data_IF_037581406758
#
_entry.id   IF_037581406758
#
_cell.length_a   1.000
_cell.length_b   1.000
_cell.length_c   1.000
_cell.angle_alpha   90.00
_cell.angle_beta   90.00
_cell.angle_gamma   90.00
#
_symmetry.space_group_name_H-M   'P 1'
#
loop_
_entity.id
_entity.type
_entity.pdbx_description
1 polymer ?
#
# COMPACT_ATOMS: atom_id res chain seq x y z
N UNK A 1 6.65 -12.30 30.76
CA UNK A 1 6.73 -12.41 29.05
C UNK A 1 6.58 -10.91 28.87
N UNK A 2 7.37 -10.01 27.94
CA UNK A 2 7.51 -9.04 27.25
C UNK A 2 5.89 -8.53 26.65
N UNK A 3 5.48 -7.60 27.42
CA UNK A 3 3.70 -7.25 26.94
C UNK A 3 4.20 -6.38 25.73
N UNK A 4 3.26 -7.08 24.38
CA UNK A 4 4.01 -6.40 22.94
C UNK A 4 3.02 -4.73 23.72
N UNK A 5 3.33 -3.79 23.07
CA UNK A 5 3.04 -2.41 23.50
C UNK A 5 2.56 -1.98 21.79
N UNK A 6 2.29 -0.85 21.82
CA UNK A 6 2.29 0.22 20.37
C UNK A 6 3.74 0.33 19.68
N UNK A 7 4.13 0.64 20.98
CA UNK A 7 5.73 0.75 20.31
C UNK A 7 6.44 -0.14 19.77
N UNK A 8 6.10 -1.55 20.49
CA UNK A 8 7.04 -2.54 20.30
C UNK A 8 6.78 -3.09 18.52
N UNK A 9 5.30 -2.67 18.55
CA UNK A 9 4.47 -3.01 17.20
C UNK A 9 5.67 -2.15 16.04
N UNK A 10 5.37 -0.90 16.49
CA UNK A 10 5.88 -0.13 15.63
C UNK A 10 7.45 -0.44 14.91
N UNK A 11 8.29 -0.33 16.07
CA UNK A 11 9.60 -0.69 16.02
C UNK A 11 9.96 -2.23 15.40
N UNK A 12 9.19 -3.13 14.93
CA UNK A 12 9.39 -4.18 14.46
C UNK A 12 8.95 -4.13 12.77
N UNK A 13 7.88 -3.42 12.84
CA UNK A 13 7.00 -3.18 11.34
C UNK A 13 8.21 -2.28 10.90
N UNK A 14 8.50 -1.26 11.29
CA UNK A 14 9.74 -0.45 11.07
C UNK A 14 11.12 -0.71 10.74
N UNK A 15 11.66 -1.66 11.42
CA UNK A 15 12.61 -2.74 11.02
C UNK A 15 12.37 -3.54 9.81
N UNK A 16 11.16 -4.04 9.74
CA UNK A 16 11.34 -5.27 9.07
C UNK A 16 10.79 -4.45 6.98
N UNK A 17 10.78 -3.11 7.24
CA UNK A 17 10.85 -2.02 6.10
C UNK A 17 9.08 -2.54 5.63
N UNK A 18 7.82 -2.91 6.61
CA UNK A 18 6.91 -3.16 6.61
C UNK A 18 6.14 -1.94 6.33
N UNK A 19 5.51 -1.43 5.28
CA UNK A 19 4.59 -0.09 4.57
C UNK A 19 3.08 -0.34 5.60
N UNK A 20 2.68 0.41 6.40
CA UNK A 20 1.53 -0.05 7.15
C UNK A 20 0.47 1.08 5.67
N UNK A 21 -1.05 0.86 5.60
CA UNK A 21 -1.78 1.28 4.72
C UNK A 21 -3.20 1.56 5.54
N UNK A 22 -4.15 1.97 4.99
CA UNK A 22 -5.39 1.98 5.30
C UNK A 22 -5.75 2.33 4.00
N UNK A 23 -7.17 1.73 3.41
CA UNK A 23 -8.06 2.07 2.33
C UNK A 23 -9.60 2.47 2.95
N UNK A 24 -9.61 3.37 2.52
CA UNK A 24 -11.34 4.02 2.75
C UNK A 24 -12.03 3.55 1.39
N UNK A 25 -12.52 2.69 1.31
CA UNK A 25 -13.43 2.55 0.36
C UNK A 25 -15.00 3.57 -0.35
N UNK A 26 -14.69 3.90 0.65
CA UNK A 26 -16.06 4.81 0.50
C UNK A 26 -15.87 6.58 0.18
N UNK A 27 -14.81 7.30 0.44
CA UNK A 27 -13.93 8.18 0.38
C UNK A 27 -12.75 8.07 -0.70
N UNK A 28 -12.84 7.14 -1.02
CA UNK A 28 -11.40 6.37 -2.06
C UNK A 28 -10.11 7.00 -1.65
N UNK A 29 -10.14 7.56 -0.26
CA UNK A 29 -8.47 7.72 0.52
C UNK A 29 -7.63 6.23 0.84
N UNK A 30 -6.93 6.93 0.77
CA UNK A 30 -5.21 5.91 0.84
C UNK A 30 -4.71 6.42 2.35
N UNK A 31 -4.21 6.11 3.21
CA UNK A 31 -3.68 6.34 4.45
C UNK A 31 -2.43 5.51 4.48
N UNK A 32 -1.33 6.06 4.54
CA UNK A 32 0.18 5.04 4.68
C UNK A 32 1.09 5.96 5.71
N UNK A 33 1.87 5.29 6.35
CA UNK A 33 3.22 6.01 7.53
C UNK A 33 3.85 6.15 6.54
N UNK A 34 5.47 6.76 6.75
CA UNK A 34 6.06 7.49 6.29
C UNK A 34 6.90 6.33 5.01
N UNK A 35 7.05 5.32 5.43
CA UNK A 35 7.74 4.47 4.92
C UNK A 35 7.17 3.96 3.72
N UNK A 36 5.28 3.98 3.57
CA UNK A 36 4.47 4.02 2.51
C UNK A 36 4.74 5.04 1.57
N UNK A 37 4.86 6.20 2.07
CA UNK A 37 5.27 7.61 1.17
C UNK A 37 6.56 7.55 0.47
N UNK A 38 7.65 6.84 1.13
CA UNK A 38 8.74 6.60 0.43
C UNK A 38 9.15 5.45 -0.49
N UNK A 39 8.38 4.54 -0.24
CA UNK A 39 7.94 3.45 -1.07
C UNK A 39 7.24 3.60 -2.80
N UNK A 40 6.12 4.80 -2.45
CA UNK A 40 5.87 5.20 -3.57
C UNK A 40 6.21 6.51 -3.86
N UNK A 41 7.38 6.85 -3.64
CA UNK A 41 7.74 8.36 -3.93
C UNK A 41 7.11 9.64 -3.92
N UNK A 42 6.13 9.44 -3.02
CA UNK A 42 4.59 10.40 -3.31
C UNK A 42 5.51 11.58 -1.81
N UNK A 43 5.15 12.65 -1.99
CA UNK A 43 5.09 13.70 -1.05
C UNK A 43 3.95 13.67 0.09
N UNK A 44 4.48 13.14 1.75
CA UNK A 44 4.30 13.75 2.75
C UNK A 44 2.94 14.53 2.86
N UNK A 45 1.79 14.52 3.74
CA UNK A 45 0.65 15.01 4.06
C UNK A 45 -0.18 15.38 2.69
N UNK A 46 -0.52 14.92 1.89
CA UNK A 46 -0.84 15.18 0.55
C UNK A 46 -2.39 13.44 0.84
N UNK A 47 -3.22 14.03 0.50
CA UNK A 47 -4.24 12.55 0.18
C UNK A 47 -4.28 12.01 -0.91
N UNK A 48 -3.82 10.83 -0.35
CA UNK A 48 -3.72 9.92 -1.85
C UNK A 48 -4.45 9.16 -1.77
N UNK A 49 -5.12 9.04 -3.64
CA UNK A 49 -5.92 7.76 -3.85
C UNK A 49 -5.91 7.04 -4.52
N UNK A 50 -6.92 5.63 -4.91
CA UNK A 50 -6.33 4.66 -5.98
C UNK A 50 -5.65 5.07 -6.85
N UNK A 51 -6.34 6.04 -7.74
CA UNK A 51 -6.31 6.21 -8.96
C UNK A 51 -4.74 7.16 -9.09
N UNK A 52 -4.11 7.81 -7.82
CA UNK A 52 -2.14 7.78 -7.54
C UNK A 52 -1.65 7.45 -7.34
N UNK A 53 -2.08 6.50 -6.73
CA UNK A 53 -1.24 4.89 -6.74
C UNK A 53 -0.83 4.26 -8.33
N UNK A 54 -2.02 4.07 -8.85
CA UNK A 54 -2.79 3.08 -10.05
C UNK A 54 -1.99 3.99 -11.13
N UNK A 55 -1.25 5.03 -11.10
CA UNK A 55 -1.02 6.26 -12.56
C UNK A 55 0.59 5.48 -12.96
N UNK A 56 1.22 5.04 -10.45
CA UNK A 56 2.64 4.08 -10.99
C UNK A 56 2.70 2.91 -10.82
N UNK A 57 1.51 2.08 -11.22
CA UNK A 57 1.15 0.71 -11.41
C UNK A 57 2.12 0.74 -12.85
N UNK A 58 2.96 -0.70 -12.83
CA UNK A 58 3.13 -0.86 -14.36
C UNK A 58 1.94 -1.38 -14.97
N UNK A 59 2.37 -0.88 -16.31
CA UNK A 59 0.84 -1.23 -17.64
C UNK A 59 0.17 -2.77 -17.28
N UNK A 60 1.46 -3.24 -17.59
CA UNK A 60 1.05 -4.68 -17.87
C UNK A 60 0.12 -5.30 -16.20
N UNK A 61 -0.08 -4.65 -14.73
CA UNK A 61 -0.71 -4.82 -13.95
C UNK A 61 -1.69 -4.58 -13.46
N UNK A 62 -2.11 -3.35 -14.10
CA UNK A 62 -3.21 -2.52 -13.53
C UNK A 62 -4.39 -2.81 -13.39
N UNK A 63 -5.04 -3.70 -15.08
CA UNK A 63 -6.04 -4.27 -14.32
C UNK A 63 -6.53 -5.20 -13.73
N UNK A 64 -5.51 -6.23 -13.51
CA UNK A 64 -5.36 -7.17 -12.51
C UNK A 64 -5.38 -6.42 -10.87
N UNK A 65 -4.45 -5.48 -10.39
CA UNK A 65 -4.39 -4.69 -9.73
C UNK A 65 -6.18 -4.17 -9.41
N UNK A 66 -6.35 -3.18 -10.30
CA UNK A 66 -7.64 -2.50 -9.99
C UNK A 66 -8.89 -3.97 -9.76
N UNK A 67 -8.71 -4.64 -10.88
CA UNK A 67 -9.79 -5.87 -10.16
C UNK A 67 -9.67 -6.28 -8.86
N UNK A 68 -9.00 -7.18 -8.37
CA UNK A 68 -8.06 -7.12 -7.13
C UNK A 68 -8.80 -6.19 -6.08
N UNK A 69 -8.80 -5.03 -5.99
CA UNK A 69 -8.92 -4.03 -5.38
C UNK A 69 -10.75 -3.87 -5.56
N UNK A 70 -11.05 -4.22 -6.49
CA UNK A 70 -12.41 -4.01 -6.40
C UNK A 70 -13.15 -5.52 -5.66
N UNK A 71 -12.85 -6.03 -6.10
CA UNK A 71 -12.91 -7.77 -5.39
C UNK A 71 -13.11 -7.49 -3.71
N UNK A 72 -12.07 -6.84 -3.17
CA UNK A 72 -12.28 -6.67 -1.56
C UNK A 72 -13.43 -5.70 -1.18
N UNK A 73 -14.18 -4.83 -2.20
CA UNK A 73 -15.06 -4.31 -1.83
C UNK A 73 -16.61 -5.03 -1.66
N UNK A 74 -16.42 -6.22 -2.19
CA UNK A 74 -17.55 -7.12 -2.13
C UNK A 74 -17.17 -8.23 -1.13
N UNK A 75 -15.88 -8.95 -0.77
CA UNK A 75 -15.70 -9.90 0.13
C UNK A 75 -14.55 -9.62 1.27
N UNK A 76 -15.17 -10.20 2.68
CA UNK A 76 -14.38 -9.78 3.56
C UNK A 76 -13.59 -10.75 3.46
N UNK A 77 -11.99 -10.71 3.44
CA UNK A 77 -11.81 -11.51 3.06
C UNK A 77 -9.92 -11.17 3.05
N UNK A 78 -8.96 -12.11 3.07
CA UNK A 78 -7.55 -11.80 3.01
C UNK A 78 -7.17 -10.85 1.71
N UNK A 79 -6.65 -10.26 1.18
CA UNK A 79 -6.52 -9.01 0.77
C UNK A 79 -4.75 -10.06 0.44
N UNK A 80 -4.17 -10.67 -0.95
CA UNK A 80 -2.79 -10.85 -1.28
C UNK A 80 -2.97 -10.55 -2.32
N UNK A 81 -1.89 -9.53 -3.20
CA UNK A 81 -1.73 -9.38 -4.51
C UNK A 81 0.23 -8.82 -4.38
N UNK A 82 0.51 -9.13 -5.37
CA UNK A 82 2.14 -8.89 -5.69
C UNK A 82 2.00 -7.91 -7.41
N UNK A 83 2.27 -7.15 -7.43
CA UNK A 83 2.33 -6.32 -8.47
C UNK A 83 4.02 -5.60 -8.83
N UNK A 84 3.74 -4.91 -9.79
CA UNK A 84 5.18 -4.07 -9.91
C UNK A 84 4.80 -3.11 -10.12
N UNK A 85 5.41 -1.42 -9.40
CA UNK A 85 5.40 -0.22 -9.94
C UNK A 85 6.54 0.38 -10.59
N UNK A 86 6.17 1.34 -10.85
CA UNK A 86 7.24 2.21 -11.89
C UNK A 86 7.82 3.49 -11.42
N UNK A 87 8.63 4.02 -10.78
CA UNK A 87 8.95 4.98 -10.37
C UNK A 87 10.26 5.52 -11.03
N UNK A 88 9.76 6.44 -11.51
CA UNK A 88 10.55 7.33 -12.71
C UNK A 88 10.98 5.90 -13.46
N UNK A 89 12.06 5.60 -14.01
CA UNK A 89 12.52 4.44 -14.86
C UNK A 89 12.85 3.25 -14.28
N UNK A 90 12.67 2.94 -12.88
CA UNK A 90 12.75 1.94 -11.88
C UNK A 90 11.81 1.09 -12.05
N UNK A 91 11.19 0.00 -11.81
CA UNK A 91 10.81 -1.13 -11.65
C UNK A 91 10.91 -1.54 -9.75
N UNK A 92 10.12 -1.80 -9.32
CA UNK A 92 9.90 -2.15 -7.35
C UNK A 92 8.95 -3.17 -7.56
N UNK A 93 8.91 -4.45 -6.54
CA UNK A 93 8.01 -5.35 -6.54
C UNK A 93 7.42 -4.74 -5.00
N UNK A 94 5.88 -4.80 -5.24
CA UNK A 94 5.42 -4.83 -3.89
C UNK A 94 4.52 -6.17 -3.62
N UNK A 95 4.36 -6.59 -2.32
CA UNK A 95 3.63 -7.47 -2.16
C UNK A 95 2.18 -6.85 -1.19
N UNK A 96 1.21 -6.65 -1.61
CA UNK A 96 0.06 -5.75 -0.55
C UNK A 96 -0.64 -7.09 -0.31
N UNK A 97 -0.63 -6.85 1.08
CA UNK A 97 -1.86 -7.50 2.42
C UNK A 97 -2.87 -6.70 3.30
#
# INVERSE_FOLDING_TARGET
MPVWDEKHLRLGVEAAGIALWAWNVDSDRLTMDDVGHDLWALAKGRTVTFEDLSANIHPADRDRVRAAFSATRGIVGPYEIDFRILIQDTVRWISAR
#
